data_IF_966630583611
#
_entry.id   IF_966630583611
#
_cell.length_a   1.000
_cell.length_b   1.000
_cell.length_c   1.000
_cell.angle_alpha   90.00
_cell.angle_beta   90.00
_cell.angle_gamma   90.00
#
_symmetry.space_group_name_H-M   'P 1'
#
loop_
_entity.id
_entity.type
_entity.pdbx_description
1 polymer ?
#
# COMPACT_ATOMS: atom_id res chain seq x y z
N UNK A 1 35.17 -60.30 -35.69
CA UNK A 1 35.78 -59.70 -34.66
C UNK A 1 35.50 -58.41 -34.46
N UNK A 2 35.50 -57.25 -33.32
CA UNK A 2 35.20 -56.28 -32.84
C UNK A 2 34.21 -55.28 -33.15
N UNK A 3 33.08 -55.24 -32.02
CA UNK A 3 33.07 -54.26 -30.31
C UNK A 3 33.11 -52.86 -31.15
N UNK A 4 31.80 -52.46 -30.26
CA UNK A 4 31.00 -51.26 -30.20
C UNK A 4 32.13 -50.10 -29.07
N UNK A 5 31.51 -48.52 -29.17
CA UNK A 5 30.52 -48.07 -28.60
C UNK A 5 30.03 -46.50 -29.23
N UNK A 6 29.31 -45.87 -28.35
CA UNK A 6 29.20 -44.65 -27.58
C UNK A 6 28.03 -43.79 -28.75
N UNK A 7 26.91 -44.21 -28.26
CA UNK A 7 25.58 -42.68 -27.62
C UNK A 7 25.74 -41.53 -28.36
N UNK A 8 24.82 -40.98 -29.12
CA UNK A 8 24.21 -40.09 -30.20
C UNK A 8 23.65 -39.50 -28.98
N UNK A 9 23.79 -38.53 -28.13
CA UNK A 9 23.03 -37.33 -27.74
C UNK A 9 21.93 -37.40 -28.01
N UNK A 10 20.76 -37.68 -26.64
CA UNK A 10 20.23 -37.06 -25.83
C UNK A 10 19.55 -35.17 -26.05
N UNK A 11 18.18 -35.62 -27.10
CA UNK A 11 17.41 -34.85 -26.91
C UNK A 11 16.53 -34.13 -25.27
N UNK A 12 17.58 -33.19 -25.10
CA UNK A 12 17.18 -32.52 -24.11
C UNK A 12 16.25 -31.62 -24.50
N UNK A 13 14.59 -31.87 -23.97
CA UNK A 13 13.58 -30.93 -23.79
C UNK A 13 13.99 -30.02 -22.65
N UNK A 14 14.00 -28.75 -22.98
CA UNK A 14 13.96 -27.14 -22.49
C UNK A 14 12.18 -27.29 -21.82
N UNK A 15 11.72 -27.54 -21.02
CA UNK A 15 10.96 -27.34 -20.19
C UNK A 15 11.11 -26.46 -19.77
N UNK A 16 10.68 -24.96 -19.98
CA UNK A 16 10.75 -23.59 -20.09
C UNK A 16 9.70 -23.50 -18.55
N UNK A 17 10.29 -24.04 -17.63
CA UNK A 17 9.30 -23.94 -15.86
C UNK A 17 9.70 -22.88 -15.39
N UNK A 18 8.83 -21.81 -16.32
CA UNK A 18 9.06 -20.41 -14.97
C UNK A 18 8.47 -21.13 -13.70
N UNK A 19 9.33 -21.24 -12.76
CA UNK A 19 9.36 -21.09 -11.13
C UNK A 19 9.04 -19.63 -11.06
N UNK A 20 7.91 -18.89 -11.04
CA UNK A 20 7.47 -17.97 -10.95
C UNK A 20 8.62 -17.14 -9.80
N UNK A 21 8.99 -16.42 -9.44
CA UNK A 21 9.80 -15.79 -8.43
C UNK A 21 8.77 -15.72 -7.57
N UNK A 22 9.76 -16.70 -6.04
CA UNK A 22 9.65 -16.40 -4.75
C UNK A 22 9.65 -15.13 -4.31
N UNK A 23 8.31 -14.97 -3.87
CA UNK A 23 8.65 -14.34 -1.87
C UNK A 23 7.28 -14.39 -1.73
N UNK A 24 7.39 -15.78 -0.69
CA UNK A 24 6.34 -15.31 0.05
C UNK A 24 6.43 -14.73 1.13
N UNK A 25 6.49 -13.24 0.70
CA UNK A 25 6.38 -11.94 2.09
C UNK A 25 5.01 -11.54 1.73
N UNK A 26 4.32 -12.24 2.63
CA UNK A 26 2.64 -12.05 3.02
C UNK A 26 3.26 -10.52 3.37
N UNK A 27 2.65 -9.47 2.05
CA UNK A 27 2.29 -7.60 2.44
C UNK A 27 1.91 -7.71 3.57
N UNK A 28 2.27 -7.02 4.60
CA UNK A 28 1.25 -6.73 5.83
C UNK A 28 0.05 -6.73 5.56
N UNK A 29 -0.75 -7.71 6.06
CA UNK A 29 -2.51 -7.59 5.61
C UNK A 29 -2.98 -6.10 6.08
N UNK A 30 -3.01 -5.42 5.09
CA UNK A 30 -3.99 -3.99 4.95
C UNK A 30 -5.26 -3.69 6.07
N UNK A 31 -4.90 -2.89 7.23
CA UNK A 31 -5.97 -2.12 7.87
C UNK A 31 -7.26 -2.16 6.91
N UNK A 32 -8.31 -2.47 6.94
CA UNK A 32 -9.74 -1.85 6.39
C UNK A 32 -9.98 -0.50 6.61
N UNK A 33 -10.79 0.50 5.10
CA UNK A 33 -10.86 1.45 5.56
C UNK A 33 -12.01 1.47 7.25
N UNK A 34 -12.97 0.78 7.12
CA UNK A 34 -13.38 0.80 8.14
C UNK A 34 -13.03 1.20 9.27
N UNK A 35 -11.90 0.42 9.40
CA UNK A 35 -11.14 -0.22 11.20
C UNK A 35 -10.45 0.78 11.21
N UNK A 36 -9.86 1.75 9.65
CA UNK A 36 -9.24 3.25 9.98
C UNK A 36 -10.18 4.19 10.51
N UNK A 37 -11.38 4.34 10.24
CA UNK A 37 -12.60 5.37 10.42
C UNK A 37 -12.56 5.20 11.85
N UNK A 38 -12.52 3.79 12.34
CA UNK A 38 -12.70 3.79 14.09
C UNK A 38 -11.74 3.54 14.73
N UNK A 39 -10.58 3.85 13.95
CA UNK A 39 -9.36 3.74 15.05
C UNK A 39 -9.09 4.93 14.98
N UNK A 40 -9.20 6.24 14.22
CA UNK A 40 -8.69 7.15 14.31
C UNK A 40 -9.37 8.11 15.39
N UNK A 41 -10.78 8.08 15.71
CA UNK A 41 -11.41 8.49 16.50
C UNK A 41 -10.63 8.19 18.06
N UNK A 42 -9.82 6.90 18.24
CA UNK A 42 -9.50 6.77 19.41
C UNK A 42 -7.98 7.26 19.44
N UNK A 43 -7.50 6.86 18.65
CA UNK A 43 -6.23 7.16 18.16
C UNK A 43 -5.37 9.11 18.54
N UNK A 44 -6.55 9.85 18.13
CA UNK A 44 -6.54 11.11 17.81
C UNK A 44 -7.37 12.25 19.10
N UNK A 45 -8.19 11.21 19.81
CA UNK A 45 -9.29 12.11 20.97
C UNK A 45 -8.40 12.52 21.75
N UNK A 46 -7.45 12.50 22.11
CA UNK A 46 -6.48 13.50 22.99
C UNK A 46 -5.54 14.86 22.35
N UNK A 47 -5.32 14.56 21.14
CA UNK A 47 -4.73 15.65 20.12
C UNK A 47 -4.95 17.29 20.15
N UNK A 48 -3.94 17.91 19.63
CA UNK A 48 -4.08 19.00 19.48
C UNK A 48 -5.67 19.32 18.47
N UNK A 49 -5.89 20.65 18.60
CA UNK A 49 -7.09 21.19 17.61
C UNK A 49 -7.01 20.95 16.64
N UNK A 50 -6.13 21.08 15.61
CA UNK A 50 -5.35 20.58 14.14
C UNK A 50 -5.27 19.74 13.86
N UNK A 51 -4.81 18.51 14.80
CA UNK A 51 -4.80 17.11 14.67
C UNK A 51 -6.19 16.26 14.52
N UNK A 52 -6.90 16.70 15.19
CA UNK A 52 -8.11 16.43 15.80
C UNK A 52 -8.96 16.50 14.66
N UNK A 53 -8.88 18.10 13.87
CA UNK A 53 -9.50 18.29 12.47
C UNK A 53 -8.53 17.25 11.42
N UNK A 54 -7.60 17.47 11.14
CA UNK A 54 -7.21 16.37 10.22
C UNK A 54 -7.94 14.77 10.27
N UNK A 55 -7.80 14.43 11.65
CA UNK A 55 -7.98 12.94 11.57
C UNK A 55 -9.82 12.98 11.48
N UNK A 56 -10.33 14.02 11.80
CA UNK A 56 -11.92 13.90 11.22
C UNK A 56 -11.74 14.07 9.37
N UNK A 57 -11.01 15.14 9.19
CA UNK A 57 -11.37 14.75 7.49
C UNK A 57 -10.62 13.67 7.25
N UNK A 58 -9.72 13.20 7.70
CA UNK A 58 -9.66 11.43 7.14
C UNK A 58 -10.79 10.07 7.28
N UNK A 59 -11.37 10.32 8.37
CA UNK A 59 -12.82 9.67 8.24
C UNK A 59 -14.01 10.27 7.59
N UNK A 60 -14.10 11.81 7.32
CA UNK A 60 -15.08 12.01 6.64
C UNK A 60 -14.97 11.76 4.93
N UNK A 61 -13.66 11.85 4.35
CA UNK A 61 -13.45 11.49 3.47
C UNK A 61 -13.05 10.23 3.34
N UNK A 62 -12.82 9.00 3.90
CA UNK A 62 -12.91 7.90 4.16
C UNK A 62 -14.73 6.96 3.53
N UNK A 63 -15.37 7.77 4.35
CA UNK A 63 -16.76 7.65 4.48
C UNK A 63 -17.72 8.02 3.63
N UNK A 64 -16.82 9.09 2.33
CA UNK A 64 -17.41 9.28 1.02
C UNK A 64 -16.33 8.60 -0.24
N UNK A 65 -15.56 7.66 0.41
CA UNK A 65 -14.70 7.20 -0.96
C UNK A 65 -13.91 7.97 -1.61
N UNK A 66 -13.93 9.08 -0.56
CA UNK A 66 -12.79 9.96 -1.16
C UNK A 66 -11.05 9.30 -0.92
N UNK A 67 -10.63 8.74 -1.43
CA UNK A 67 -9.27 8.00 -1.06
C UNK A 67 -8.07 9.24 -1.59
N UNK A 68 -8.19 9.94 -2.18
CA UNK A 68 -7.16 11.46 -2.66
C UNK A 68 -7.16 12.30 -1.41
N UNK A 69 -8.34 12.55 -1.02
CA UNK A 69 -8.44 13.20 0.32
C UNK A 69 -8.15 13.01 1.36
N UNK A 70 -8.74 11.49 1.51
CA UNK A 70 -8.23 10.33 2.83
C UNK A 70 -6.96 10.67 3.39
N UNK A 71 -5.86 10.55 1.43
CA UNK A 71 -4.32 10.47 1.51
C UNK A 71 -3.86 11.87 1.67
N UNK A 72 -4.33 12.80 1.21
CA UNK A 72 -4.04 13.87 1.87
C UNK A 72 -3.41 14.42 3.56
N UNK A 73 -4.98 14.53 3.84
CA UNK A 73 -5.40 14.37 5.20
C UNK A 73 -4.13 12.98 6.19
N UNK A 74 -4.18 12.39 6.01
CA UNK A 74 -3.16 11.52 5.96
C UNK A 74 -1.37 11.57 6.18
N UNK A 75 -1.32 12.82 4.71
CA UNK A 75 0.22 13.21 4.38
C UNK A 75 0.57 13.98 5.44
N UNK A 76 -0.79 14.87 5.59
CA UNK A 76 -0.38 16.15 6.52
C UNK A 76 -0.52 15.73 7.83
N UNK A 77 -1.16 14.91 8.81
CA UNK A 77 -0.76 14.27 10.02
C UNK A 77 0.75 13.24 9.85
N UNK A 78 0.96 12.95 8.90
CA UNK A 78 2.14 12.39 9.30
C UNK A 78 3.30 13.42 9.33
N UNK A 79 3.07 14.85 8.68
CA UNK A 79 4.04 15.68 8.42
C UNK A 79 3.75 16.47 9.88
N UNK A 80 3.32 16.29 10.27
CA UNK A 80 2.69 16.89 11.85
C UNK A 80 3.41 16.21 12.95
N UNK A 81 4.73 17.45 13.67
CA UNK A 81 5.60 17.13 14.77
C UNK A 81 5.20 16.35 15.71
N UNK A 82 3.98 16.65 15.99
CA UNK A 82 3.64 16.53 17.73
C UNK A 82 2.69 14.97 17.63
N UNK A 83 3.11 14.35 16.74
CA UNK A 83 2.25 13.12 16.91
C UNK A 83 3.10 12.24 17.58
N UNK A 84 2.47 11.23 19.01
CA UNK A 84 3.36 10.55 19.64
C UNK A 84 3.88 9.41 18.28
N UNK A 85 4.70 8.39 19.03
CA UNK A 85 5.24 6.91 18.06
C UNK A 85 4.02 5.98 17.76
N UNK A 86 2.48 5.64 18.88
CA UNK A 86 1.49 5.43 18.24
C UNK A 86 0.60 6.16 17.08
N UNK A 87 0.59 7.36 17.54
CA UNK A 87 -0.04 8.05 16.01
C UNK A 87 0.46 7.78 14.57
N UNK A 88 1.59 7.85 14.76
CA UNK A 88 2.79 7.73 13.71
C UNK A 88 2.98 6.47 12.69
N UNK A 89 2.37 5.34 13.85
CA UNK A 89 2.46 4.27 13.27
C UNK A 89 1.14 3.81 12.68
N UNK A 90 0.04 4.45 13.44
CA UNK A 90 -1.35 4.12 12.74
C UNK A 90 -1.22 4.87 11.58
N UNK A 91 -0.96 6.48 11.40
CA UNK A 91 -0.80 7.08 10.09
C UNK A 91 0.01 6.32 9.22
N UNK A 92 1.02 5.93 9.38
CA UNK A 92 1.54 5.06 7.88
C UNK A 92 1.06 3.78 7.87
N UNK A 93 0.08 2.76 9.27
CA UNK A 93 -0.62 1.56 8.42
C UNK A 93 -1.97 2.62 7.49
N UNK A 94 -2.46 3.34 7.60
CA UNK A 94 -3.47 4.01 7.28
C UNK A 94 -2.81 4.56 6.03
N UNK A 95 -1.83 5.32 5.43
CA UNK A 95 -1.33 5.84 4.23
C UNK A 95 -1.01 4.33 3.33
N UNK A 96 -0.53 3.47 3.82
CA UNK A 96 -0.71 1.71 3.29
C UNK A 96 -1.58 1.47 2.24
N UNK A 97 -2.52 1.27 3.47
CA UNK A 97 -4.13 0.72 2.93
C UNK A 97 -4.94 1.63 2.39
N UNK A 98 -4.75 3.30 2.49
CA UNK A 98 -5.60 3.89 1.32
C UNK A 98 -4.87 4.25 0.24
N UNK A 99 -3.30 4.15 0.22
CA UNK A 99 -2.59 3.69 -1.35
C UNK A 99 -2.76 2.65 -2.02
N UNK A 100 -3.12 1.73 -1.06
CA UNK A 100 -3.91 0.38 -2.38
C UNK A 100 -4.63 0.69 -2.59
N UNK A 101 -6.06 1.24 -2.05
CA UNK A 101 -7.25 1.68 -2.77
C UNK A 101 -7.25 2.61 -3.62
N UNK A 102 -6.42 3.77 -3.92
CA UNK A 102 -5.58 4.85 -4.75
C UNK A 102 -5.42 4.25 -6.27
N UNK A 103 -4.14 2.73 -5.74
CA UNK A 103 -3.71 1.65 -6.88
C UNK A 103 -5.03 1.12 -7.57
N UNK A 104 -5.94 1.04 -6.85
CA UNK A 104 -7.23 0.53 -7.79
C UNK A 104 -7.92 0.90 -8.21
N UNK A 105 -8.16 2.54 -7.82
CA UNK A 105 -8.57 3.60 -8.51
C UNK A 105 -7.76 3.60 -9.87
N UNK A 106 -6.42 3.76 -9.47
CA UNK A 106 -5.93 4.51 -10.39
C UNK A 106 -5.18 3.00 -12.05
N UNK A 107 -5.55 1.45 -11.71
CA UNK A 107 -5.77 0.72 -11.94
C UNK A 107 -7.36 0.45 -12.73
N UNK A 108 -8.37 1.11 -12.62
CA UNK A 108 -9.49 1.32 -12.74
C UNK A 108 -9.62 2.63 -13.85
N UNK A 109 -8.74 3.18 -14.22
CA UNK A 109 -8.28 4.63 -15.07
C UNK A 109 -8.69 5.93 -14.39
N UNK A 110 -9.08 6.09 -12.87
CA UNK A 110 -8.96 7.27 -12.08
C UNK A 110 -8.07 8.54 -12.37
N UNK A 111 -7.75 9.34 -13.33
CA UNK A 111 -6.53 10.01 -13.32
C UNK A 111 -6.23 11.07 -11.93
N UNK A 112 -7.65 11.53 -11.11
CA UNK A 112 -6.93 11.43 -9.98
C UNK A 112 -5.56 10.86 -8.84
N UNK A 113 -6.44 9.65 -8.69
CA UNK A 113 -5.51 8.88 -8.21
C UNK A 113 -4.16 8.77 -8.43
N UNK A 114 -4.02 7.97 -10.14
CA UNK A 114 -2.83 8.27 -10.94
C UNK A 114 -2.11 9.53 -10.64
N UNK A 115 -2.30 10.98 -10.36
CA UNK A 115 -1.34 11.88 -10.28
C UNK A 115 -1.32 11.99 -8.41
N UNK A 116 -1.92 11.69 -7.47
CA UNK A 116 -1.82 11.55 -6.37
C UNK A 116 -0.68 10.77 -5.84
N UNK A 117 -0.76 9.72 -6.45
CA UNK A 117 0.72 8.17 -5.89
C UNK A 117 1.72 8.34 -7.18
N UNK A 118 1.56 9.16 -8.55
CA UNK A 118 2.94 10.05 -9.26
C UNK A 118 3.37 11.33 -8.54
N UNK A 119 2.90 12.31 -7.69
CA UNK A 119 3.55 13.07 -6.74
C UNK A 119 4.20 12.30 -5.84
N UNK A 120 3.27 11.43 -5.08
CA UNK A 120 4.00 10.88 -4.28
C UNK A 120 5.41 10.06 -4.18
N UNK A 121 5.80 9.63 -5.28
CA UNK A 121 6.25 8.32 -5.74
C UNK A 121 7.88 9.38 -6.14
N UNK A 122 7.22 10.79 -6.51
CA UNK A 122 8.13 11.88 -7.52
C UNK A 122 8.94 12.45 -5.80
N UNK A 123 8.22 12.67 -4.56
CA UNK A 123 8.67 13.11 -3.33
C UNK A 123 8.81 12.19 -2.38
N UNK A 124 9.01 11.23 -2.31
CA UNK A 124 9.55 9.85 -1.64
C UNK A 124 11.23 9.79 -1.41
#
# INVERSE_FOLDING_TARGET
MKLSPLHGALLIAVSLVMAGCGSGDKAPELVGVEDISQGAASAFQSGQAEIQELSNQVVEALGRRDFNGAWGALQDLNAHPDLTAEQRAFVAQSLASVGAELQKAEQSGDDRARQTLEFHRANK
#
